data_IF_418496951412
#
_entry.id   IF_418496951412
#
_cell.length_a   1.000
_cell.length_b   1.000
_cell.length_c   1.000
_cell.angle_alpha   90.00
_cell.angle_beta   90.00
_cell.angle_gamma   90.00
#
_symmetry.space_group_name_H-M   'P 1'
#
loop_
_entity.id
_entity.type
_entity.pdbx_description
1 polymer ?
#
# COMPACT_ATOMS: atom_id res chain seq x y z
N UNK A 1 43.42 -0.02 -19.11
CA UNK A 1 42.09 -0.51 -17.92
C UNK A 1 42.98 -0.41 -16.57
N UNK A 2 43.60 -0.34 -16.31
CA UNK A 2 43.89 -0.39 -14.60
C UNK A 2 43.42 1.28 -13.74
N UNK A 3 43.31 2.29 -14.89
CA UNK A 3 42.49 3.25 -14.09
C UNK A 3 41.38 3.54 -13.72
N UNK A 4 40.05 2.78 -14.20
CA UNK A 4 38.92 2.37 -13.82
C UNK A 4 38.66 1.59 -13.04
N UNK A 5 39.19 0.84 -12.19
CA UNK A 5 39.46 0.63 -10.85
C UNK A 5 39.58 0.95 -10.30
N UNK A 6 39.65 2.30 -9.87
CA UNK A 6 40.28 2.97 -8.00
C UNK A 6 39.16 3.98 -8.00
N UNK A 7 38.18 3.86 -9.11
CA UNK A 7 37.07 4.69 -8.33
C UNK A 7 35.75 4.16 -7.57
N UNK A 8 36.01 3.10 -7.46
CA UNK A 8 35.55 2.11 -6.52
C UNK A 8 35.67 1.82 -5.19
N UNK A 9 35.67 3.24 -4.37
CA UNK A 9 35.22 3.34 -3.37
C UNK A 9 34.48 3.98 -3.28
N UNK A 10 33.64 2.70 -2.33
CA UNK A 10 32.13 2.88 -2.07
C UNK A 10 31.11 3.79 -1.81
N UNK A 11 30.45 3.65 -3.41
CA UNK A 11 29.30 4.84 -3.48
C UNK A 11 28.81 4.78 -2.18
N UNK A 12 28.87 5.65 -1.32
CA UNK A 12 27.78 5.54 0.20
C UNK A 12 26.88 6.21 -0.38
N UNK A 13 25.84 5.90 -0.26
CA UNK A 13 24.57 6.86 -0.32
C UNK A 13 24.14 8.30 -0.02
N UNK A 14 25.41 8.67 0.14
CA UNK A 14 25.03 10.10 0.91
C UNK A 14 25.05 11.53 0.14
N UNK A 15 24.31 12.65 0.53
CA UNK A 15 23.51 12.65 1.95
C UNK A 15 22.02 11.57 1.56
N UNK A 16 21.40 11.17 2.81
CA UNK A 16 20.13 9.89 2.48
C UNK A 16 19.45 11.20 2.91
N UNK A 17 18.09 11.51 2.05
CA UNK A 17 16.97 12.23 2.16
C UNK A 17 16.13 11.49 2.61
N UNK A 18 14.88 12.31 3.49
CA UNK A 18 13.88 11.46 4.04
C UNK A 18 12.78 10.79 3.14
N UNK A 19 12.72 11.72 2.20
CA UNK A 19 11.90 11.28 0.85
C UNK A 19 12.81 9.82 0.07
N UNK A 20 14.24 9.34 0.40
CA UNK A 20 14.18 8.54 -0.50
C UNK A 20 14.11 7.31 0.61
N UNK A 21 13.87 7.44 1.72
CA UNK A 21 13.50 6.17 3.14
C UNK A 21 11.93 5.98 2.71
N UNK A 22 11.49 7.11 2.75
CA UNK A 22 9.62 7.13 2.37
C UNK A 22 9.65 5.99 1.17
N UNK A 23 10.34 6.72 -0.07
CA UNK A 23 9.48 5.94 -1.42
C UNK A 23 10.38 4.54 -1.08
N UNK A 24 11.74 4.02 -0.49
CA UNK A 24 11.79 2.42 -0.60
C UNK A 24 10.86 1.80 0.45
N UNK A 25 10.20 2.66 1.66
CA UNK A 25 8.90 1.92 2.30
C UNK A 25 7.72 1.92 1.22
N UNK A 26 7.36 2.87 0.19
CA UNK A 26 6.15 2.78 -0.55
C UNK A 26 6.22 1.61 -1.41
N UNK A 27 7.81 1.96 -2.20
CA UNK A 27 8.36 0.36 -2.97
C UNK A 27 7.66 -0.52 -2.28
N UNK A 28 8.49 -0.95 -1.08
CA UNK A 28 8.60 -2.35 -0.59
C UNK A 28 6.44 -2.59 0.43
N UNK A 29 5.82 -1.50 0.61
CA UNK A 29 4.67 -2.01 0.61
C UNK A 29 3.57 -2.55 -0.68
N UNK A 30 4.05 -1.65 -1.64
CA UNK A 30 3.17 -1.86 -2.80
C UNK A 30 3.91 -3.24 -3.67
N UNK A 31 5.07 -4.07 -3.57
CA UNK A 31 6.14 -4.74 -4.63
C UNK A 31 5.96 -6.32 -3.83
N UNK A 32 5.17 -6.61 -3.00
CA UNK A 32 5.22 -7.53 -1.79
C UNK A 32 4.78 -9.04 -3.14
N UNK A 33 4.24 -8.36 -4.04
CA UNK A 33 3.61 -9.89 -4.99
C UNK A 33 4.08 -9.48 -6.12
N UNK A 34 4.29 -8.25 -6.65
CA UNK A 34 4.72 -8.26 -8.05
C UNK A 34 5.10 -6.54 -8.04
N UNK A 35 6.06 -6.88 -9.14
CA UNK A 35 5.90 -5.35 -9.37
C UNK A 35 5.41 -4.09 -9.61
N UNK A 36 5.63 -3.21 -8.28
CA UNK A 36 4.59 -2.10 -8.52
C UNK A 36 4.46 -1.13 -9.37
N UNK A 37 3.16 -0.91 -9.76
CA UNK A 37 3.04 0.56 -10.89
C UNK A 37 3.21 1.60 -9.91
N UNK A 38 3.69 2.62 -10.52
CA UNK A 38 4.44 3.71 -10.13
C UNK A 38 2.43 4.66 -8.93
N UNK A 39 1.31 4.36 -9.64
CA UNK A 39 0.14 5.07 -8.78
C UNK A 39 0.03 4.18 -7.45
N UNK A 40 0.55 2.82 -7.57
CA UNK A 40 0.64 1.99 -6.18
C UNK A 40 1.47 2.88 -5.30
N UNK A 41 2.76 3.06 -5.89
CA UNK A 41 3.84 3.72 -5.53
C UNK A 41 3.37 4.69 -4.71
N UNK A 42 2.72 5.53 -5.29
CA UNK A 42 2.61 7.13 -4.86
C UNK A 42 1.82 6.71 -3.79
N UNK A 43 0.47 6.46 -4.00
CA UNK A 43 -0.88 5.55 -3.02
C UNK A 43 0.05 5.29 -1.74
N UNK A 44 0.90 4.19 -1.74
CA UNK A 44 1.66 4.26 -0.73
C UNK A 44 2.28 4.89 0.12
N UNK A 45 3.05 5.88 -0.25
CA UNK A 45 3.56 7.68 0.06
C UNK A 45 2.58 8.16 0.56
N UNK A 46 1.35 8.50 0.14
CA UNK A 46 0.35 9.14 0.33
C UNK A 46 0.35 8.61 2.17
N UNK A 47 0.09 7.64 1.73
CA UNK A 47 -0.52 6.72 3.15
C UNK A 47 0.63 6.98 4.63
N UNK A 48 1.36 7.18 4.11
CA UNK A 48 2.83 7.13 4.84
C UNK A 48 2.93 8.49 5.42
N UNK A 49 3.16 9.54 4.33
CA UNK A 49 3.05 11.09 4.63
C UNK A 49 1.82 11.92 5.29
N UNK A 50 0.97 11.08 4.41
CA UNK A 50 -1.02 12.26 4.43
C UNK A 50 -0.52 13.22 3.25
N UNK A 51 0.62 13.07 2.26
CA UNK A 51 0.69 14.18 1.44
C UNK A 51 0.60 13.78 0.15
N UNK A 52 0.83 13.91 -0.96
CA UNK A 52 0.93 13.62 -1.99
C UNK A 52 2.19 13.79 -2.54
N UNK A 53 3.38 13.06 -3.01
CA UNK A 53 4.36 13.61 -2.99
C UNK A 53 5.00 14.02 -4.16
N UNK A 54 5.93 15.46 -4.02
CA UNK A 54 6.16 16.64 -5.30
C UNK A 54 6.64 15.63 -6.53
N UNK A 55 6.56 15.74 -8.16
CA UNK A 55 7.06 14.90 -8.93
C UNK A 55 8.21 15.06 -9.23
N UNK A 56 8.66 16.20 -8.89
CA UNK A 56 10.40 16.24 -9.28
C UNK A 56 11.27 15.66 -8.05
N UNK A 57 10.60 15.71 -6.99
CA UNK A 57 11.34 14.77 -5.44
C UNK A 57 11.28 13.61 -5.81
N UNK A 58 9.91 12.77 -6.68
CA UNK A 58 10.27 11.35 -7.05
C UNK A 58 11.24 11.04 -7.94
N UNK A 59 11.36 11.50 -8.98
CA UNK A 59 12.21 11.59 -9.79
C UNK A 59 13.39 11.36 -9.17
N UNK A 60 13.80 12.30 -8.83
CA UNK A 60 15.27 12.18 -8.38
C UNK A 60 15.86 11.67 -7.19
N UNK A 61 14.55 10.89 -6.11
CA UNK A 61 14.91 9.49 -5.15
C UNK A 61 14.60 8.36 -5.56
N UNK A 62 14.01 8.81 -7.04
CA UNK A 62 13.83 6.96 -8.18
C UNK A 62 15.04 6.50 -8.61
N UNK A 63 16.05 7.79 -9.49
CA UNK A 63 17.41 7.81 -9.71
C UNK A 63 18.46 7.20 -8.45
N UNK A 64 18.31 8.31 -7.05
CA UNK A 64 19.35 7.89 -6.77
C UNK A 64 19.06 6.31 -6.12
N UNK A 65 17.69 6.11 -5.96
CA UNK A 65 17.66 4.40 -5.36
C UNK A 65 18.43 3.28 -5.95
N UNK A 66 17.79 3.38 -7.24
CA UNK A 66 18.30 2.92 -8.38
C UNK A 66 19.78 2.73 -8.85
N UNK A 67 20.40 3.95 -8.94
CA UNK A 67 22.11 4.07 -9.23
C UNK A 67 22.58 3.11 -7.82
N UNK A 68 22.19 2.88 -6.68
CA UNK A 68 22.58 2.81 -5.56
C UNK A 68 22.20 1.17 -5.57
N UNK A 69 21.23 0.78 -6.17
CA UNK A 69 20.91 -0.96 -6.10
C UNK A 69 19.91 -1.10 -5.49
N UNK A 70 19.19 -0.34 -4.77
CA UNK A 70 17.73 -0.53 -4.15
C UNK A 70 16.65 -0.64 -4.55
N UNK A 71 16.34 -0.31 -5.85
CA UNK A 71 15.23 -0.36 -6.82
C UNK A 71 15.39 -0.84 -8.31
N UNK A 72 15.07 -1.40 -9.06
CA UNK A 72 15.03 -2.24 -9.83
C UNK A 72 13.69 -1.80 -11.31
N UNK A 73 13.45 -2.04 -11.91
CA UNK A 73 12.70 -1.57 -13.18
C UNK A 73 12.69 -2.82 -13.87
N UNK A 74 11.16 -3.71 -13.67
CA UNK A 74 10.84 -4.89 -13.69
C UNK A 74 9.41 -4.95 -14.80
N UNK A 75 9.38 -5.28 -15.91
CA UNK A 75 8.46 -5.01 -16.77
C UNK A 75 7.61 -3.65 -16.59
N UNK A 76 7.65 -2.65 -16.82
CA UNK A 76 7.44 -1.30 -16.82
C UNK A 76 6.58 -0.83 -14.93
N UNK A 77 6.90 -1.94 -14.04
CA UNK A 77 6.78 -1.92 -12.79
C UNK A 77 8.40 -1.85 -11.81
N UNK A 78 8.31 -1.56 -10.48
CA UNK A 78 8.98 -1.25 -9.35
C UNK A 78 9.16 -1.97 -8.57
N UNK A 79 9.90 -2.68 -8.21
CA UNK A 79 10.39 -3.56 -7.25
C UNK A 79 11.77 -3.29 -6.57
N UNK A 80 11.95 -3.55 -5.12
CA UNK A 80 13.25 -4.01 -4.22
C UNK A 80 14.22 -4.80 -4.75
N UNK A 81 14.86 -4.56 -5.35
CA UNK A 81 16.49 -5.57 -4.98
C UNK A 81 16.79 -6.19 -3.44
N UNK A 82 17.24 -7.66 -3.49
CA UNK A 82 17.05 -8.62 -2.69
C UNK A 82 17.84 -7.86 -1.27
N UNK A 83 19.11 -6.76 -1.39
CA UNK A 83 19.65 -6.14 -0.59
C UNK A 83 18.90 -4.63 0.36
N UNK A 84 17.75 -4.26 -1.23
CA UNK A 84 16.96 -3.20 -0.11
C UNK A 84 15.84 -4.19 0.52
N UNK A 85 15.67 -5.63 0.16
CA UNK A 85 14.59 -5.97 0.68
C UNK A 85 15.09 -6.88 2.33
N UNK A 86 16.30 -6.69 2.38
CA UNK A 86 16.81 -6.90 3.71
C UNK A 86 17.11 -6.12 4.64
N UNK A 87 17.06 -4.43 4.01
CA UNK A 87 17.18 -3.55 5.16
C UNK A 87 15.68 -3.03 5.43
N UNK A 88 14.30 -3.45 4.81
CA UNK A 88 13.49 -2.97 5.03
C UNK A 88 12.62 -4.20 5.84
N UNK A 89 13.35 -5.56 5.59
CA UNK A 89 12.19 -7.32 6.47
C UNK A 89 12.87 -7.11 7.68
N UNK A 90 13.78 -6.42 7.90
CA UNK A 90 14.09 -6.67 9.80
C UNK A 90 13.15 -5.23 10.27
N UNK A 91 12.18 -4.68 9.88
CA UNK A 91 11.43 -3.92 11.16
C UNK A 91 10.58 -4.56 11.70
N UNK A 92 10.18 -3.59 12.88
CA UNK A 92 9.37 -4.14 13.88
C UNK A 92 8.35 -4.06 13.48
N UNK A 93 6.73 -5.32 13.92
CA UNK A 93 5.97 -5.02 13.45
C UNK A 93 4.77 -4.30 13.96
N UNK A 94 5.34 -3.72 15.35
CA UNK A 94 4.57 -2.81 16.06
C UNK A 94 4.64 -1.27 15.99
N UNK A 95 5.97 -1.11 14.99
CA UNK A 95 6.45 0.13 14.49
C UNK A 95 5.65 1.40 13.88
N UNK A 96 5.45 2.76 14.57
CA UNK A 96 4.27 3.41 13.93
C UNK A 96 5.48 3.73 12.03
N UNK A 97 5.16 4.90 11.41
CA UNK A 97 5.18 5.21 10.22
C UNK A 97 6.71 5.80 10.46
N UNK A 98 6.85 7.09 11.53
CA UNK A 98 8.27 7.73 11.45
C UNK A 98 9.31 6.79 12.56
N UNK A 99 8.66 5.51 13.41
CA UNK A 99 9.77 5.03 13.85
C UNK A 99 10.74 4.26 12.94
N UNK A 100 9.71 3.41 11.70
CA UNK A 100 9.91 2.82 10.84
C UNK A 100 10.91 3.22 9.67
N UNK A 101 10.41 4.77 9.43
CA UNK A 101 11.27 5.56 8.52
C UNK A 101 12.82 5.74 9.51
N UNK A 102 12.68 6.21 10.64
CA UNK A 102 13.86 5.97 11.41
C UNK A 102 14.66 5.05 11.62
N UNK A 103 14.34 4.08 11.26
CA UNK A 103 15.40 2.83 11.05
C UNK A 103 15.64 2.07 10.16
N UNK A 104 15.00 2.33 9.07
CA UNK A 104 15.45 2.79 8.06
C UNK A 104 16.52 3.96 7.51
N UNK A 105 16.23 4.67 7.65
CA UNK A 105 17.08 5.78 7.41
C UNK A 105 18.78 5.63 8.11
N UNK A 106 18.33 4.78 9.47
CA UNK A 106 19.78 4.43 10.15
C UNK A 106 20.44 3.31 9.07
N UNK A 107 19.75 2.37 8.92
CA UNK A 107 20.70 1.44 7.87
C UNK A 107 20.56 1.91 6.56
N UNK A 108 20.07 2.70 5.92
CA UNK A 108 20.51 3.47 4.78
C UNK A 108 22.00 3.81 4.98
N UNK A 109 22.20 4.70 6.32
CA UNK A 109 23.43 5.34 6.54
C UNK A 109 24.66 4.15 6.22
N UNK A 110 24.40 3.32 7.01
CA UNK A 110 25.77 2.14 6.90
C UNK A 110 25.41 1.21 5.65
N UNK A 111 24.69 1.58 5.09
CA UNK A 111 24.61 1.13 3.16
C UNK A 111 25.64 1.82 2.54
N UNK A 112 26.55 0.72 1.72
CA UNK A 112 27.12 0.61 0.92
C UNK A 112 26.94 -0.08 -0.39
N UNK A 113 26.88 0.74 -1.37
CA UNK A 113 26.51 0.20 -2.94
C UNK A 113 27.41 -0.69 -3.19
N UNK A 114 27.18 -2.27 -3.79
CA UNK A 114 28.33 -3.26 -3.94
C UNK A 114 28.63 -2.59 -5.53
N UNK A 115 28.15 -2.13 -6.04
CA UNK A 115 28.05 -2.04 -8.11
C UNK A 115 27.17 -0.70 -8.12
N UNK A 116 27.72 -0.04 -9.14
CA UNK A 116 26.94 1.07 -10.02
C UNK A 116 25.72 0.24 -11.02
N UNK A 117 24.25 0.54 -10.30
CA UNK A 117 23.61 0.55 -11.24
C UNK A 117 23.00 1.25 -12.27
N UNK A 118 22.58 1.14 -13.61
CA UNK A 118 21.29 1.47 -14.33
C UNK A 118 20.55 3.10 -13.13
N UNK A 119 20.44 4.15 -13.80
CA UNK A 119 19.80 5.02 -13.04
C UNK A 119 18.15 4.36 -14.08
N UNK A 120 17.25 4.45 -13.28
CA UNK A 120 15.73 4.50 -13.88
C UNK A 120 15.64 6.28 -14.24
N UNK A 121 14.91 6.27 -15.25
CA UNK A 121 14.92 7.17 -16.21
C UNK A 121 13.26 7.48 -16.30
N UNK A 122 13.04 8.18 -15.25
CA UNK A 122 11.28 8.59 -15.40
C UNK A 122 11.42 9.79 -15.75
N UNK A 123 10.37 10.06 -16.62
CA UNK A 123 9.28 10.82 -17.21
C UNK A 123 8.51 12.03 -16.21
N UNK A 124 8.50 13.37 -15.98
CA UNK A 124 7.50 14.01 -15.50
C UNK A 124 6.26 13.91 -15.71
N UNK A 125 5.85 13.35 -17.00
CA UNK A 125 4.52 12.96 -17.35
C UNK A 125 4.13 11.82 -16.88
N UNK A 126 4.50 10.58 -17.08
CA UNK A 126 4.43 9.46 -16.25
C UNK A 126 4.38 9.94 -14.75
N UNK A 127 5.49 9.84 -13.85
CA UNK A 127 4.99 10.46 -12.43
C UNK A 127 3.45 11.12 -12.44
N UNK A 128 3.43 12.45 -13.04
CA UNK A 128 2.35 13.27 -13.00
C UNK A 128 0.98 12.32 -13.49
N UNK A 129 1.08 11.65 -14.49
CA UNK A 129 -0.09 10.80 -15.04
C UNK A 129 -0.36 10.30 -13.69
N UNK A 130 0.20 9.17 -12.54
CA UNK A 130 0.14 8.36 -11.69
C UNK A 130 -0.04 9.01 -10.15
N UNK A 131 0.09 10.21 -10.19
CA UNK A 131 -0.62 11.74 -9.51
C UNK A 131 -2.04 11.88 -9.30
N UNK A 132 -2.40 12.03 -10.44
CA UNK A 132 -3.43 12.42 -11.26
C UNK A 132 -4.14 11.43 -11.26
N UNK A 133 -3.90 10.06 -11.38
CA UNK A 133 -4.51 8.67 -11.06
C UNK A 133 -4.90 8.78 -9.68
N UNK A 134 -4.21 8.70 -8.87
CA UNK A 134 -4.35 8.39 -7.77
C UNK A 134 -5.16 10.07 -6.83
N UNK A 135 -5.02 10.55 -7.12
CA UNK A 135 -6.31 11.52 -6.78
C UNK A 135 -7.54 11.36 -7.07
N UNK A 136 -7.32 11.41 -8.72
CA UNK A 136 -8.89 10.76 -9.07
C UNK A 136 -9.59 9.50 -8.43
N UNK A 137 -9.25 8.52 -8.29
CA UNK A 137 -9.44 7.17 -7.65
C UNK A 137 -9.37 7.68 -6.11
N UNK A 138 -8.71 8.81 -5.24
CA UNK A 138 -9.55 9.36 -3.93
C UNK A 138 -10.64 10.04 -3.79
N UNK A 139 -10.58 10.80 -4.78
CA UNK A 139 -12.35 11.81 -5.41
C UNK A 139 -13.30 10.89 -5.34
N UNK A 140 -13.51 9.41 -6.02
CA UNK A 140 -14.34 8.49 -6.37
C UNK A 140 -14.71 8.01 -5.08
N UNK A 141 -14.07 7.31 -4.10
CA UNK A 141 -13.73 6.81 -3.35
C UNK A 141 -14.43 7.91 -2.04
N UNK A 142 -14.49 8.91 -2.12
CA UNK A 142 -14.55 9.92 -0.94
C UNK A 142 -16.32 10.02 -1.58
N UNK A 143 -16.59 10.15 -3.25
CA UNK A 143 -18.11 10.54 -3.21
C UNK A 143 -19.08 9.30 -2.81
N UNK A 144 -18.66 7.87 -3.04
CA UNK A 144 -19.49 6.82 -3.15
C UNK A 144 -19.84 6.88 -1.22
N UNK A 145 -19.15 7.58 -0.26
CA UNK A 145 -19.77 7.10 0.84
C UNK A 145 -20.44 7.96 0.82
N UNK A 146 -20.82 9.31 0.93
CA UNK A 146 -22.02 10.29 0.37
C UNK A 146 -23.13 9.95 0.04
N UNK A 147 -23.40 8.69 -0.57
CA UNK A 147 -24.57 8.45 -1.25
C UNK A 147 -25.36 7.96 -0.22
N UNK A 148 -26.49 8.43 0.05
CA UNK A 148 -27.37 7.47 1.82
C UNK A 148 -27.66 6.44 0.46
N UNK A 149 -27.96 5.35 1.79
CA UNK A 149 -27.81 4.02 1.18
C UNK A 149 -29.58 4.53 1.06
N UNK A 150 -30.57 4.34 -0.01
CA UNK A 150 -31.86 4.45 -0.28
C UNK A 150 -32.59 3.33 0.78
N UNK A 151 -33.38 4.30 1.72
CA UNK A 151 -34.32 4.32 2.61
C UNK A 151 -35.13 3.23 1.89
N UNK A 152 -35.47 1.97 2.76
CA UNK A 152 -36.54 1.23 2.20
C UNK A 152 -36.85 1.37 2.06
N UNK A 153 -38.17 1.73 0.89
CA UNK A 153 -39.42 2.02 0.15
C UNK A 153 -40.16 1.07 1.46
N UNK A 154 -41.25 2.37 2.14
CA UNK A 154 -42.14 1.68 2.87
C UNK A 154 -42.96 1.24 1.60
N UNK A 155 -43.64 0.09 1.71
CA UNK A 155 -44.54 -0.65 1.20
C UNK A 155 -45.65 0.29 0.96
N UNK A 156 -46.15 1.20 0.59
CA UNK A 156 -47.34 1.59 0.34
C UNK A 156 -48.72 0.99 0.95
N UNK A 157 -48.62 0.45 1.95
CA UNK A 157 -50.04 -0.15 2.36
C UNK A 157 -51.45 0.51 1.40
N UNK A 158 -51.83 -0.52 0.10
CA UNK A 158 -52.77 -0.03 -0.89
C UNK A 158 -53.92 -0.82 0.51
N UNK A 159 -55.13 0.79 1.16
CA UNK A 159 -56.35 0.55 1.72
C UNK A 159 -56.62 -0.26 1.28
N UNK A 160 -57.39 -1.58 2.05
CA UNK A 160 -58.12 -2.72 1.66
C UNK A 160 -57.73 -4.33 1.86
N UNK A 161 -56.33 -4.79 1.78
CA UNK A 161 -56.17 -5.87 1.71
C UNK A 161 -56.44 -6.12 3.56
N UNK A 162 -57.47 -7.02 4.12
CA UNK A 162 -57.72 -7.29 4.93
C UNK A 162 -56.60 -8.41 5.81
N UNK A 163 -55.72 -8.45 6.88
CA UNK A 163 -54.39 -9.32 6.79
C UNK A 163 -55.64 -10.18 7.25
N UNK A 164 -55.74 -11.47 6.88
CA UNK A 164 -55.86 -12.64 7.69
C UNK A 164 -55.05 -12.56 8.59
N UNK A 165 -55.48 -13.09 9.74
CA UNK A 165 -54.57 -13.61 10.70
C UNK A 165 -54.14 -14.49 10.81
N UNK A 166 -52.98 -15.10 11.13
CA UNK A 166 -52.09 -16.21 10.96
C UNK A 166 -53.05 -17.57 12.26
N UNK A 167 -53.29 -18.69 11.70
CA UNK A 167 -53.55 -19.65 12.81
C UNK A 167 -53.11 -19.69 13.67
N UNK A 168 -53.48 -19.95 15.03
CA UNK A 168 -52.84 -20.86 15.80
C UNK A 168 -51.70 -21.56 15.82
N UNK A 169 -50.83 -21.86 15.90
CA UNK A 169 -50.00 -23.13 15.84
C UNK A 169 -49.62 -23.71 16.64
N UNK A 170 -50.74 -25.07 16.81
CA UNK A 170 -51.03 -26.18 17.90
C UNK A 170 -49.64 -26.39 18.59
N UNK A 171 -49.54 -26.26 19.72
CA UNK A 171 -48.07 -26.56 20.71
C UNK A 171 -48.23 -27.76 20.57
N UNK A 172 -46.99 -28.91 19.85
CA UNK A 172 -46.92 -30.21 20.49
C UNK A 172 -46.34 -30.13 21.76
N UNK A 173 -47.26 -30.91 22.76
CA UNK A 173 -46.92 -31.20 24.05
C UNK A 173 -46.10 -32.08 24.23
N UNK A 174 -44.65 -32.24 24.90
CA UNK A 174 -44.44 -33.08 24.91
C UNK A 174 -44.37 -34.30 25.38
N UNK A 175 -44.41 -35.52 25.26
CA UNK A 175 -44.82 -36.67 25.85
C UNK A 175 -44.19 -37.00 27.04
N UNK A 176 -44.62 -37.37 28.01
CA UNK A 176 -44.01 -37.58 29.15
C UNK A 176 -43.78 -39.08 29.39
N UNK A 177 -42.73 -39.35 29.86
CA UNK A 177 -42.23 -40.75 30.15
C UNK A 177 -42.93 -41.65 30.82
N UNK A 178 -43.70 -42.95 30.73
CA UNK A 178 -44.20 -43.79 31.45
C UNK A 178 -42.90 -44.72 32.06
N UNK A 179 -43.05 -44.27 33.90
CA UNK A 179 -42.38 -45.05 34.45
C UNK A 179 -43.00 -46.15 34.77
N UNK A 180 -42.05 -47.80 34.44
CA UNK A 180 -42.85 -49.20 34.74
C UNK A 180 -42.23 -49.26 35.96
N UNK A 181 -43.54 -49.33 36.86
CA UNK A 181 -43.25 -50.22 38.07
C UNK A 181 -43.19 -51.77 37.73
N UNK A 182 -42.02 -52.60 38.15
CA UNK A 182 -42.28 -53.93 38.33
C UNK A 182 -40.73 -54.00 39.51
#
# INVERSE_FOLDING_TARGET
>A
LALIQQAFKGNSMHPIHDFDVLLLLATALSSKRRPAQMVEIVAAADLFQQAIPAEAKMIEAFSRLAINGLIVEIDGGFALTPDAQTLVNRLPRKADAAERMFIVRDKLSEYNAKAIHPAIELTMEQVKTAVDAHKKACESTAKNLLVPKPKPVEEVQRPGQRQRRPAPTRQNKPAQPRWRKG
#
